data_IF_083824189817
#
_entry.id   IF_083824189817
#
_cell.length_a   1.000
_cell.length_b   1.000
_cell.length_c   1.000
_cell.angle_alpha   90.00
_cell.angle_beta   90.00
_cell.angle_gamma   90.00
#
_symmetry.space_group_name_H-M   'P 1'
#
loop_
_entity.id
_entity.type
_entity.pdbx_description
1 polymer ?
#
# COMPACT_ATOMS: atom_id res chain seq x y z
N UNK A 1 27.41 -3.44 -23.94
CA UNK A 1 26.42 -3.61 -23.66
C UNK A 1 26.04 -4.19 -22.55
N UNK A 2 25.92 -4.05 -21.73
CA UNK A 2 25.70 -5.00 -20.74
C UNK A 2 23.98 -5.18 -19.90
N UNK A 3 23.53 -5.56 -20.88
CA UNK A 3 21.59 -5.12 -19.98
C UNK A 3 21.65 -5.73 -18.87
N UNK A 4 20.93 -4.22 -18.47
CA UNK A 4 20.53 -4.52 -16.49
C UNK A 4 18.96 -5.05 -16.74
N UNK A 5 18.99 -5.74 -16.33
CA UNK A 5 17.99 -6.42 -15.94
C UNK A 5 17.43 -6.31 -14.31
N UNK A 6 16.39 -5.38 -14.36
CA UNK A 6 15.76 -5.38 -12.71
C UNK A 6 14.51 -6.28 -13.10
N UNK A 7 15.27 -7.87 -12.70
CA UNK A 7 14.49 -8.96 -12.05
C UNK A 7 13.76 -8.18 -10.79
N UNK A 8 12.86 -7.22 -10.83
CA UNK A 8 12.34 -6.73 -9.75
C UNK A 8 11.27 -8.09 -9.69
N UNK A 9 11.41 -9.10 -8.66
CA UNK A 9 10.45 -9.77 -7.31
C UNK A 9 10.20 -8.39 -6.43
N UNK A 10 8.87 -8.52 -6.96
CA UNK A 10 8.73 -7.58 -5.69
C UNK A 10 9.10 -7.61 -4.34
N UNK A 11 9.59 -7.08 -3.91
CA UNK A 11 9.91 -7.42 -2.37
C UNK A 11 9.04 -6.79 -1.44
N UNK A 12 8.34 -8.44 -0.72
CA UNK A 12 6.84 -8.47 0.20
C UNK A 12 7.10 -6.81 1.09
N UNK A 13 6.29 -6.31 1.47
CA UNK A 13 6.08 -4.89 2.39
C UNK A 13 7.01 -5.25 2.95
N UNK A 14 7.07 -6.60 4.01
CA UNK A 14 7.69 -6.47 5.13
C UNK A 14 9.43 -6.37 4.95
N UNK A 15 9.58 -6.44 3.83
CA UNK A 15 11.17 -6.21 3.30
C UNK A 15 11.55 -5.03 2.33
N UNK A 16 10.57 -4.44 2.50
CA UNK A 16 10.63 -2.98 1.79
C UNK A 16 11.27 -1.84 2.71
N UNK A 17 11.87 -0.99 2.49
CA UNK A 17 12.86 -0.21 3.32
C UNK A 17 11.68 1.61 3.02
N UNK A 18 12.07 2.41 4.07
CA UNK A 18 11.71 3.83 3.83
C UNK A 18 12.66 4.28 2.21
N UNK A 19 13.47 3.80 2.30
CA UNK A 19 14.43 4.00 0.94
C UNK A 19 13.48 3.81 -0.36
N UNK A 20 13.63 2.44 -0.17
CA UNK A 20 12.51 1.96 -1.62
C UNK A 20 11.90 2.68 -1.84
N UNK A 21 10.86 3.05 -1.02
CA UNK A 21 9.36 3.96 -1.10
C UNK A 21 9.71 5.06 -1.46
N UNK A 22 10.70 5.61 -1.26
CA UNK A 22 10.79 7.11 -1.23
C UNK A 22 11.41 7.09 -2.61
N UNK A 23 12.54 5.98 -2.64
CA UNK A 23 13.09 5.84 -4.96
C UNK A 23 11.82 6.16 -5.73
N UNK A 24 11.21 4.97 -5.43
CA UNK A 24 9.70 4.43 -6.21
C UNK A 24 9.02 5.91 -6.42
N UNK A 25 8.64 6.67 -5.66
CA UNK A 25 8.03 7.90 -5.31
C UNK A 25 8.96 9.34 -5.62
N UNK A 26 9.90 8.75 -6.30
CA UNK A 26 10.84 10.21 -6.82
C UNK A 26 11.01 11.38 -5.43
N UNK A 27 11.00 10.88 -4.31
CA UNK A 27 10.94 11.67 -3.19
C UNK A 27 12.28 11.43 -2.19
N UNK A 28 12.52 12.63 -1.72
CA UNK A 28 13.48 12.55 -0.42
C UNK A 28 13.25 11.62 0.42
N UNK A 29 14.04 11.32 1.43
CA UNK A 29 13.76 10.39 3.31
C UNK A 29 13.73 11.38 4.13
N UNK A 30 13.81 12.90 3.87
CA UNK A 30 14.06 13.29 4.67
C UNK A 30 12.05 14.09 4.33
N UNK A 31 12.02 14.06 3.35
CA UNK A 31 10.49 14.64 2.94
C UNK A 31 9.58 13.40 3.53
N UNK A 32 10.02 12.31 3.35
CA UNK A 32 9.11 10.87 3.32
C UNK A 32 8.92 11.59 5.05
N UNK A 33 9.86 11.39 5.42
CA UNK A 33 10.21 11.59 7.51
C UNK A 33 9.54 12.93 8.09
N UNK A 34 8.75 13.60 6.89
CA UNK A 34 7.74 14.72 7.35
C UNK A 34 6.86 14.32 7.35
N UNK A 35 6.80 13.28 6.82
CA UNK A 35 4.82 13.21 6.54
C UNK A 35 4.80 11.98 7.32
N UNK A 36 5.82 10.23 7.89
CA UNK A 36 5.29 9.65 8.15
C UNK A 36 6.74 9.01 8.92
N UNK A 37 6.19 8.27 10.20
CA UNK A 37 7.28 8.39 10.89
C UNK A 37 8.24 7.01 10.46
N UNK A 38 7.39 6.06 9.83
CA UNK A 38 7.91 4.64 9.21
C UNK A 38 7.18 4.52 7.79
N UNK A 39 7.42 2.72 7.47
CA UNK A 39 6.76 2.82 6.83
C UNK A 39 5.35 2.10 6.81
N UNK A 40 5.20 1.57 7.64
CA UNK A 40 3.81 1.12 8.52
C UNK A 40 2.62 2.73 8.66
N UNK A 41 3.38 3.73 9.12
CA UNK A 41 2.36 5.26 9.27
C UNK A 41 1.65 5.30 8.21
N UNK A 42 2.94 5.58 6.72
CA UNK A 42 2.63 5.59 5.85
C UNK A 42 1.28 4.51 4.81
N UNK A 43 1.65 3.39 5.41
CA UNK A 43 0.83 2.39 4.86
C UNK A 43 -0.72 2.80 5.51
N UNK A 44 -0.58 2.77 6.96
CA UNK A 44 -2.81 3.30 7.78
C UNK A 44 -2.86 4.56 7.00
N UNK A 45 -2.13 5.46 6.51
CA UNK A 45 -2.71 6.75 6.02
C UNK A 45 -3.14 6.61 4.59
N UNK A 46 -2.39 5.56 3.77
CA UNK A 46 -3.02 5.25 2.29
C UNK A 46 -4.00 4.32 2.84
N UNK A 47 -3.93 3.60 3.48
CA UNK A 47 -5.31 2.84 3.90
C UNK A 47 -7.21 3.54 4.28
N UNK A 48 -6.57 4.31 5.15
CA UNK A 48 -7.19 5.44 5.75
C UNK A 48 -8.15 6.20 4.39
N UNK A 49 -7.04 6.39 4.00
CA UNK A 49 -7.53 7.30 2.75
C UNK A 49 -8.45 6.35 2.24
N UNK A 50 -7.96 5.08 1.35
CA UNK A 50 -8.40 4.61 0.58
C UNK A 50 -9.78 4.05 1.28
N UNK A 51 -10.56 4.13 2.49
CA UNK A 51 -11.22 3.24 2.94
C UNK A 51 -12.50 4.92 2.85
N UNK A 52 -11.78 5.62 3.23
CA UNK A 52 -12.40 6.87 3.39
C UNK A 52 -13.02 7.34 2.20
N UNK A 53 -12.22 6.99 0.71
CA UNK A 53 -12.74 6.74 -0.60
C UNK A 53 -13.83 6.06 -1.03
N UNK A 54 -13.63 4.59 -0.46
CA UNK A 54 -14.94 3.42 -0.46
C UNK A 54 -16.03 3.80 0.27
N UNK A 55 -15.91 4.51 0.96
CA UNK A 55 -16.90 4.67 2.31
C UNK A 55 -17.83 5.82 1.51
N UNK A 56 -17.61 7.08 1.12
CA UNK A 56 -17.55 8.03 0.53
C UNK A 56 -18.10 7.32 -0.68
N UNK A 57 -18.21 6.42 -1.45
CA UNK A 57 -19.07 6.26 -2.58
C UNK A 57 -20.19 4.87 -2.17
N UNK A 58 -20.14 4.71 -0.81
CA UNK A 58 -20.89 3.91 -0.12
C UNK A 58 -22.76 4.58 0.47
N UNK A 59 -23.91 3.72 -0.37
CA UNK A 59 -24.80 4.33 -0.01
C UNK A 59 -25.29 3.64 1.08
N UNK A 60 -26.42 3.66 2.19
CA UNK A 60 -26.89 2.43 2.61
C UNK A 60 -27.33 1.58 2.49
N UNK A 61 -27.85 0.86 1.38
CA UNK A 61 -28.17 -0.21 0.69
C UNK A 61 -26.82 -1.09 0.25
N UNK A 62 -26.11 -0.40 -0.08
CA UNK A 62 -24.16 -1.08 -0.74
C UNK A 62 -23.36 -1.56 0.46
N UNK A 63 -23.99 -1.30 1.72
CA UNK A 63 -23.27 -1.72 2.38
C UNK A 63 -22.50 -3.16 2.74
N UNK A 64 -23.37 -3.88 2.40
CA UNK A 64 -22.58 -5.15 2.02
C UNK A 64 -21.59 -5.48 0.57
N UNK A 65 -22.06 -4.18 0.00
CA UNK A 65 -21.31 -4.32 -1.33
C UNK A 65 -19.81 -4.19 -1.05
N UNK A 66 -20.15 -2.82 -0.32
CA UNK A 66 -18.56 -1.84 0.38
C UNK A 66 -17.58 -3.17 1.33
N UNK A 67 -18.63 -3.90 2.10
CA UNK A 67 -17.60 -4.91 2.75
C UNK A 67 -17.01 -6.03 2.02
N UNK A 68 -17.37 -6.85 1.13
CA UNK A 68 -17.26 -7.58 -0.35
C UNK A 68 -16.08 -7.11 -0.85
N UNK A 69 -15.96 -5.80 -1.01
CA UNK A 69 -14.55 -4.89 -2.05
C UNK A 69 -13.45 -5.06 -0.89
N UNK A 70 -13.90 -4.97 0.63
CA UNK A 70 -12.37 -4.62 1.27
C UNK A 70 -12.17 -6.11 1.47
N UNK A 71 -12.92 -7.40 1.45
CA UNK A 71 -12.92 -8.92 1.71
C UNK A 71 -12.01 -9.47 0.13
N UNK A 72 -12.50 -8.18 -0.80
CA UNK A 72 -11.85 -9.61 -2.17
C UNK A 72 -10.48 -8.50 -2.60
N UNK A 73 -10.18 -7.54 -1.55
CA UNK A 73 -9.01 -6.58 -1.83
C UNK A 73 -7.99 -7.38 -0.74
N UNK A 74 -8.46 -7.43 0.32
CA UNK A 74 -7.48 -8.64 0.97
C UNK A 74 -7.01 -9.68 0.29
N UNK A 75 -8.27 -10.37 -0.14
CA UNK A 75 -8.43 -11.49 -0.84
C UNK A 75 -6.90 -12.02 -1.76
N UNK A 76 -7.10 -10.72 -2.75
CA UNK A 76 -6.18 -10.06 -4.18
C UNK A 76 -4.77 -10.13 -3.60
N UNK A 77 -4.66 -9.29 -2.35
CA UNK A 77 -3.27 -9.25 -1.80
C UNK A 77 -2.42 -10.26 -0.53
N UNK A 78 -2.37 -11.68 -0.68
CA UNK A 78 -2.04 -12.40 0.18
C UNK A 78 -0.68 -12.48 0.61
N UNK A 79 0.28 -11.81 0.02
CA UNK A 79 1.36 -11.33 0.00
C UNK A 79 2.02 -10.46 1.20
N UNK A 80 0.62 -9.80 1.56
CA UNK A 80 0.70 -8.51 1.93
C UNK A 80 -0.23 -8.68 3.57
N UNK A 81 -1.39 -9.61 3.55
CA UNK A 81 -2.18 -10.02 4.63
C UNK A 81 -2.18 -11.16 4.70
N UNK A 82 -1.18 -12.38 4.83
CA UNK A 82 -0.71 -13.72 5.15
C UNK A 82 0.86 -13.38 5.03
N UNK A 83 1.31 -13.81 6.61
CA UNK A 83 2.62 -14.12 6.66
C UNK A 83 2.97 -15.36 6.84
N UNK A 84 1.91 -16.34 6.06
CA UNK A 84 2.09 -17.82 5.73
C UNK A 84 2.15 -18.17 4.27
#
# INVERSE_FOLDING_TARGET
MSSIKPTSRKKSFNNLNVTDIAEKNEINQQTFYYHFGDKYDCLETYLEAKAQELVQNLDIPNWVEGYLHIFQYIDAQPQFFSPY
#
